data_IF_159224189803
#
_entry.id   IF_159224189803
#
_cell.length_a   1.000
_cell.length_b   1.000
_cell.length_c   1.000
_cell.angle_alpha   90.00
_cell.angle_beta   90.00
_cell.angle_gamma   90.00
#
_symmetry.space_group_name_H-M   'P 1'
#
loop_
_entity.id
_entity.type
_entity.pdbx_description
1 polymer ?
#
# COMPACT_ATOMS: atom_id res chain seq x y z
N UNK A 1 -1.61 15.67 13.04
CA UNK A 1 -1.14 14.74 11.47
C UNK A 1 -0.94 13.45 11.78
N UNK A 2 -1.48 12.76 10.82
CA UNK A 2 -1.78 11.47 10.75
C UNK A 2 -0.48 11.21 10.44
N UNK A 3 0.32 10.10 11.02
CA UNK A 3 1.44 9.52 10.90
C UNK A 3 1.90 8.32 9.84
N UNK A 4 2.46 8.27 8.93
CA UNK A 4 2.67 7.25 8.06
C UNK A 4 2.66 6.04 8.83
N UNK A 5 3.35 5.47 9.73
CA UNK A 5 3.31 4.14 10.79
C UNK A 5 2.02 4.10 11.27
N UNK A 6 1.32 4.62 12.07
CA UNK A 6 0.17 5.08 11.81
C UNK A 6 -1.28 4.22 11.09
N UNK A 7 -0.96 5.08 10.25
CA UNK A 7 -2.02 4.78 8.90
C UNK A 7 -1.19 3.21 8.17
N UNK A 8 -0.39 2.59 7.91
CA UNK A 8 0.25 1.39 8.38
C UNK A 8 -0.68 0.35 9.05
N UNK A 9 -0.06 1.01 10.33
CA UNK A 9 -1.11 -0.74 11.20
C UNK A 9 -2.39 -0.28 11.22
N UNK A 10 -3.29 0.35 10.39
CA UNK A 10 -4.65 0.24 10.03
C UNK A 10 -4.65 -1.27 8.96
N UNK A 11 -3.58 -1.60 8.36
CA UNK A 11 -3.60 -2.63 7.42
C UNK A 11 -3.20 -3.58 8.04
N UNK A 12 -2.56 -3.63 9.46
CA UNK A 12 -1.92 -4.68 10.05
C UNK A 12 -3.32 -5.34 11.34
N UNK A 13 -4.00 -4.46 10.83
CA UNK A 13 -5.37 -4.54 11.92
C UNK A 13 -7.01 -4.20 10.86
N UNK A 14 -6.79 -4.89 10.02
CA UNK A 14 -8.34 -5.38 9.15
C UNK A 14 -9.21 -6.17 9.83
N UNK A 15 -10.56 -5.29 10.12
CA UNK A 15 -11.25 -5.84 11.02
C UNK A 15 -12.45 -6.40 9.92
N UNK A 16 -12.31 -7.56 10.37
CA UNK A 16 -13.82 -8.75 9.48
C UNK A 16 -14.70 -8.98 10.01
N UNK A 17 -16.19 -8.47 9.80
CA UNK A 17 -17.47 -9.35 10.02
C UNK A 17 -18.04 -10.62 9.32
N UNK A 18 -17.93 -11.16 10.30
CA UNK A 18 -18.64 -12.95 10.32
C UNK A 18 -19.73 -13.48 10.81
N UNK A 19 -20.65 -13.69 10.16
CA UNK A 19 -21.78 -14.67 10.99
C UNK A 19 -20.78 -15.94 11.54
N UNK A 20 -21.11 -16.49 12.80
CA UNK A 20 -20.56 -17.71 13.48
C UNK A 20 -22.32 -17.96 14.13
N UNK A 21 -22.41 -19.39 13.08
CA UNK A 21 -23.58 -20.27 13.65
C UNK A 21 -23.12 -20.54 15.06
N UNK A 22 -23.84 -20.65 16.36
CA UNK A 22 -23.79 -21.43 17.67
C UNK A 22 -24.28 -22.62 17.60
N UNK A 23 -23.47 -23.98 17.50
CA UNK A 23 -24.10 -25.13 17.03
C UNK A 23 -25.12 -25.33 18.55
N UNK A 24 -24.83 -25.31 20.05
CA UNK A 24 -25.38 -25.23 20.80
C UNK A 24 -26.70 -24.42 21.25
N UNK A 25 -26.98 -23.38 20.43
CA UNK A 25 -28.13 -22.38 20.76
C UNK A 25 -28.90 -22.51 19.18
N UNK A 26 -28.74 -23.11 18.47
CA UNK A 26 -29.13 -22.65 16.90
C UNK A 26 -28.84 -21.30 16.26
N UNK A 27 -28.14 -20.56 16.82
CA UNK A 27 -28.21 -18.90 17.12
C UNK A 27 -27.24 -18.43 16.17
N UNK A 28 -27.34 -17.27 14.98
CA UNK A 28 -26.14 -16.89 14.44
C UNK A 28 -25.67 -15.39 14.81
N UNK A 29 -24.75 -15.39 15.44
CA UNK A 29 -23.98 -14.28 16.29
C UNK A 29 -23.08 -13.83 15.21
N UNK A 30 -22.72 -12.18 14.94
CA UNK A 30 -21.73 -11.30 14.52
C UNK A 30 -20.14 -11.42 15.46
N UNK A 31 -19.36 -12.24 14.84
CA UNK A 31 -18.00 -12.12 15.37
C UNK A 31 -17.20 -11.30 14.39
N UNK A 32 -16.12 -10.33 15.36
CA UNK A 32 -15.20 -9.21 14.68
C UNK A 32 -13.79 -10.42 14.54
N UNK A 33 -13.61 -11.04 13.57
CA UNK A 33 -11.84 -11.14 13.15
C UNK A 33 -10.82 -9.79 12.85
N UNK A 34 -9.73 -9.98 12.95
CA UNK A 34 -8.48 -9.24 13.43
C UNK A 34 -7.26 -10.08 12.24
N UNK A 35 -7.17 -9.30 10.90
CA UNK A 35 -6.01 -9.54 10.12
C UNK A 35 -5.43 -9.03 9.53
N UNK A 36 -4.64 -8.97 8.76
CA UNK A 36 -3.17 -8.20 8.46
C UNK A 36 -3.30 -8.40 6.55
N UNK A 37 -2.78 -7.02 5.97
CA UNK A 37 -2.35 -7.00 4.52
C UNK A 37 -0.95 -7.85 4.62
N UNK A 38 -0.19 -8.33 4.02
CA UNK A 38 1.18 -8.38 4.38
C UNK A 38 1.92 -8.57 2.74
N UNK A 39 0.84 -9.24 1.90
CA UNK A 39 1.71 -9.13 0.59
C UNK A 39 1.26 -7.81 0.27
N UNK A 40 2.33 -7.57 -1.43
CA UNK A 40 2.90 -6.68 -2.56
C UNK A 40 1.97 -7.06 -3.69
N UNK A 41 1.44 -6.55 -3.76
CA UNK A 41 0.16 -6.66 -5.21
C UNK A 41 0.45 -5.42 -6.46
N UNK A 42 1.26 -6.25 -7.21
CA UNK A 42 1.14 -5.43 -8.69
C UNK A 42 0.00 -5.42 -9.67
N UNK A 43 -0.83 -5.26 -10.01
CA UNK A 43 -2.11 -5.35 -10.90
C UNK A 43 -1.22 -5.15 -12.35
N UNK A 44 -1.13 -7.08 -12.94
CA UNK A 44 -1.31 -7.46 -14.35
C UNK A 44 -2.51 -7.75 -14.98
N UNK A 45 -2.69 -7.18 -15.76
CA UNK A 45 -4.18 -7.17 -16.95
C UNK A 45 -4.12 -8.76 -17.55
N UNK A 46 -2.91 -9.57 -17.99
CA UNK A 46 -2.93 -10.40 -19.02
C UNK A 46 -3.96 -11.66 -18.29
N UNK A 47 -4.59 -12.04 -19.14
CA UNK A 47 -5.59 -13.44 -18.92
C UNK A 47 -4.86 -14.05 -18.25
N UNK A 48 -4.24 -14.67 -18.22
CA UNK A 48 -3.81 -15.71 -17.19
C UNK A 48 -2.73 -15.64 -15.83
N UNK A 49 -2.60 -14.31 -15.95
CA UNK A 49 -1.40 -13.84 -14.75
C UNK A 49 -2.76 -14.18 -13.29
N UNK A 50 -1.81 -14.22 -12.33
CA UNK A 50 -2.54 -14.90 -10.70
C UNK A 50 -3.06 -13.71 -10.59
N UNK A 51 -2.70 -12.11 -10.29
CA UNK A 51 -3.33 -11.25 -10.07
C UNK A 51 -4.44 -10.81 -11.08
N UNK A 52 -4.78 -11.37 -12.13
CA UNK A 52 -6.03 -11.33 -12.74
C UNK A 52 -7.18 -12.09 -11.97
N UNK A 53 -6.85 -13.90 -11.68
CA UNK A 53 -7.72 -15.40 -11.07
C UNK A 53 -7.68 -14.12 -9.29
N UNK A 54 -6.69 -13.53 -8.85
CA UNK A 54 -6.84 -13.21 -7.49
C UNK A 54 -8.26 -12.06 -7.85
N UNK A 55 -7.88 -11.56 -8.81
CA UNK A 55 -9.21 -10.17 -8.92
C UNK A 55 -10.05 -11.07 -9.17
N UNK A 56 -10.60 -11.69 -9.93
CA UNK A 56 -11.80 -12.52 -10.12
C UNK A 56 -12.42 -13.09 -8.61
N UNK A 57 -11.32 -14.14 -7.83
CA UNK A 57 -11.65 -14.34 -7.40
C UNK A 57 -12.16 -13.38 -6.04
N UNK A 58 -11.84 -12.33 -6.21
CA UNK A 58 -12.22 -11.67 -5.02
C UNK A 58 -13.14 -11.15 -5.10
N UNK A 59 -13.79 -10.55 -6.90
CA UNK A 59 -14.85 -9.75 -7.12
C UNK A 59 -15.86 -10.73 -7.63
N UNK A 60 -15.38 -11.77 -7.34
CA UNK A 60 -17.05 -12.48 -8.22
C UNK A 60 -18.52 -12.22 -7.59
N UNK A 61 -19.67 -12.03 -8.25
CA UNK A 61 -20.34 -11.73 -7.48
C UNK A 61 -21.80 -11.93 -8.17
N UNK A 62 -23.31 -12.18 -7.46
CA UNK A 62 -24.57 -11.60 -7.79
C UNK A 62 -25.08 -9.83 -8.00
N UNK A 63 -25.05 -9.98 -9.68
CA UNK A 63 -25.99 -8.64 -9.30
C UNK A 63 -27.16 -8.28 -8.95
N UNK A 64 -27.72 -9.84 -8.29
CA UNK A 64 -29.00 -9.61 -7.31
C UNK A 64 -28.84 -9.71 -5.89
N UNK A 65 -27.43 -9.24 -5.12
CA UNK A 65 -27.11 -9.18 -4.56
C UNK A 65 -26.74 -7.83 -3.86
N UNK A 66 -27.72 -6.92 -3.37
CA UNK A 66 -27.36 -5.69 -2.52
C UNK A 66 -26.57 -5.20 -2.07
N UNK A 67 -26.10 -5.83 -0.87
CA UNK A 67 -25.01 -5.45 -0.34
C UNK A 67 -23.56 -5.67 -0.73
N UNK A 68 -23.35 -6.67 -2.38
CA UNK A 68 -22.46 -6.82 -3.23
C UNK A 68 -22.29 -5.68 -3.78
N UNK A 69 -24.04 -5.12 -4.24
CA UNK A 69 -23.54 -4.17 -5.30
C UNK A 69 -23.41 -2.69 -4.74
N UNK A 70 -23.32 -2.17 -3.35
CA UNK A 70 -23.08 -1.10 -2.44
C UNK A 70 -21.93 -1.42 -2.40
N UNK A 71 -21.11 -1.96 -1.88
CA UNK A 71 -19.92 -2.08 -1.43
C UNK A 71 -19.03 -2.69 -2.77
N UNK A 72 -19.75 -2.32 -4.22
CA UNK A 72 -18.55 -3.43 -5.23
C UNK A 72 -17.56 -2.38 -5.40
N UNK A 73 -17.66 -0.97 -5.59
CA UNK A 73 -16.53 -0.30 -5.60
C UNK A 73 -15.33 -0.41 -4.48
N UNK A 74 -15.47 -0.37 -3.68
CA UNK A 74 -14.63 -0.73 -2.75
C UNK A 74 -14.00 -2.12 -2.69
N UNK A 75 -14.77 -3.00 -2.97
CA UNK A 75 -14.62 -4.27 -3.19
C UNK A 75 -13.54 -4.30 -4.89
N UNK A 76 -13.70 -3.71 -5.95
CA UNK A 76 -12.67 -3.86 -6.70
C UNK A 76 -10.95 -2.97 -6.22
N UNK A 77 -11.63 -2.02 -5.13
CA UNK A 77 -10.50 -1.35 -5.09
C UNK A 77 -9.37 -2.22 -4.56
N UNK A 78 -9.95 -2.73 -3.27
CA UNK A 78 -9.26 -3.42 -2.47
C UNK A 78 -8.37 -4.87 -3.54
N UNK A 79 -9.40 -5.31 -4.57
CA UNK A 79 -8.92 -6.54 -5.36
C UNK A 79 -7.80 -5.93 -6.28
N UNK A 80 -7.72 -4.44 -6.59
CA UNK A 80 -6.89 -3.67 -7.67
C UNK A 80 -5.41 -3.49 -6.42
N UNK A 81 -5.14 -3.55 -5.71
CA UNK A 81 -4.37 -3.11 -4.45
C UNK A 81 -4.04 -1.81 -4.45
N UNK A 82 -5.26 -1.24 -4.45
CA UNK A 82 -5.54 0.17 -4.45
C UNK A 82 -6.23 0.46 -2.80
N UNK A 83 -7.47 -0.33 -2.40
CA UNK A 83 -7.89 -0.10 -1.50
C UNK A 83 -7.35 0.70 -0.21
N UNK A 84 -8.11 1.23 0.62
CA UNK A 84 -8.02 1.96 2.05
C UNK A 84 -8.47 0.35 2.81
N UNK A 85 -7.76 0.40 4.28
CA UNK A 85 -8.05 -0.58 5.15
C UNK A 85 -9.67 -0.59 5.11
N UNK A 86 -10.69 0.00 4.61
CA UNK A 86 -12.07 -0.23 4.77
C UNK A 86 -12.62 -1.10 4.03
N UNK A 87 -11.50 -1.31 2.45
CA UNK A 87 -12.05 -1.69 1.59
C UNK A 87 -11.65 -2.91 1.23
N UNK A 88 -10.38 -3.44 2.19
CA UNK A 88 -9.89 -4.63 2.50
C UNK A 88 -10.84 -5.10 3.49
N UNK A 89 -11.57 -4.36 4.38
CA UNK A 89 -12.25 -4.92 5.05
C UNK A 89 -13.74 -5.39 5.05
N UNK A 90 -14.62 -4.60 4.06
CA UNK A 90 -15.61 -5.52 2.55
C UNK A 90 -14.81 -6.70 2.06
N UNK A 91 -13.94 -6.62 1.56
CA UNK A 91 -13.57 -7.30 0.75
C UNK A 91 -13.25 -9.07 1.27
N UNK A 92 -13.07 -8.71 2.70
CA UNK A 92 -12.70 -9.87 3.00
C UNK A 92 -14.56 -10.41 3.71
N UNK A 93 -14.85 -9.56 4.14
CA UNK A 93 -16.31 -9.89 5.00
C UNK A 93 -17.43 -10.34 3.18
N UNK A 94 -17.09 -9.89 2.25
CA UNK A 94 -17.69 -10.46 0.84
C UNK A 94 -16.56 -11.43 0.56
N UNK A 95 -15.61 -12.55 1.25
CA UNK A 95 -15.23 -13.29 0.40
C UNK A 95 -16.20 -14.34 1.80
N UNK A 96 -16.10 -13.98 2.87
CA UNK A 96 -17.29 -14.76 3.71
C UNK A 96 -18.70 -15.25 3.04
N UNK A 97 -19.13 -13.79 2.97
CA UNK A 97 -20.38 -13.86 2.72
C UNK A 97 -20.87 -14.42 1.46
N UNK A 98 -20.26 -14.19 0.39
CA UNK A 98 -20.23 -15.57 -0.81
C UNK A 98 -19.73 -16.57 -0.47
N UNK A 99 -19.63 -17.53 0.41
CA UNK A 99 -19.61 -18.61 0.66
C UNK A 99 -17.74 -18.86 0.09
N UNK A 100 -16.86 -18.01 -0.03
CA UNK A 100 -15.32 -18.38 -0.57
C UNK A 100 -14.66 -19.12 0.37
N UNK A 101 -15.11 -18.58 1.88
CA UNK A 101 -14.75 -19.27 2.91
C UNK A 101 -15.35 -19.66 3.87
N UNK A 102 -15.08 -21.12 3.73
CA UNK A 102 -16.88 -21.87 4.15
C UNK A 102 -16.57 -22.23 5.58
N UNK A 103 -15.51 -22.10 6.60
CA UNK A 103 -15.65 -22.18 7.86
C UNK A 103 -14.99 -20.60 8.47
N UNK A 104 -15.57 -19.91 8.48
CA UNK A 104 -15.24 -18.69 9.11
C UNK A 104 -14.14 -17.89 10.20
N UNK A 105 -12.85 -17.92 10.44
CA UNK A 105 -12.00 -18.07 11.30
C UNK A 105 -10.83 -17.19 11.37
N UNK A 106 -10.14 -16.47 12.19
CA UNK A 106 -8.78 -15.67 11.71
C UNK A 106 -7.70 -16.43 10.72
N UNK A 107 -7.72 -17.53 11.41
CA UNK A 107 -6.87 -18.15 10.17
C UNK A 107 -7.76 -18.54 9.17
N UNK A 108 -8.50 -19.02 8.55
CA UNK A 108 -8.86 -19.34 7.25
C UNK A 108 -9.35 -17.74 6.63
N UNK A 109 -9.45 -16.85 7.26
CA UNK A 109 -9.57 -15.63 6.82
C UNK A 109 -8.36 -14.73 6.18
N UNK A 110 -7.27 -15.12 7.49
CA UNK A 110 -5.77 -14.55 7.14
C UNK A 110 -5.24 -15.22 5.87
N UNK A 111 -5.12 -16.58 5.18
CA UNK A 111 -5.45 -17.14 4.34
C UNK A 111 -5.92 -16.80 3.45
N UNK A 112 -6.56 -16.12 2.96
CA UNK A 112 -7.54 -15.77 2.06
C UNK A 112 -6.95 -14.44 1.81
N UNK A 113 -6.57 -13.54 2.96
CA UNK A 113 -5.98 -12.50 2.61
C UNK A 113 -4.59 -12.20 1.80
N UNK A 114 -3.46 -13.52 2.44
CA UNK A 114 -2.45 -14.01 1.75
C UNK A 114 -2.61 -14.72 0.30
N UNK A 115 -3.25 -15.03 0.31
CA UNK A 115 -3.40 -15.61 -1.08
C UNK A 115 -4.04 -14.87 -2.56
N UNK A 116 -4.91 -14.01 -1.87
CA UNK A 116 -5.84 -13.26 -3.06
C UNK A 116 -5.20 -11.82 -2.59
N UNK A 117 -5.36 -11.26 -1.60
CA UNK A 117 -5.13 -9.40 -1.42
C UNK A 117 -3.42 -9.19 -1.23
N UNK A 118 -3.48 -8.06 -1.57
CA UNK A 118 -2.34 -7.50 -1.46
C UNK A 118 -2.20 -5.62 -2.08
N UNK A 119 -1.02 -4.82 -1.64
CA UNK A 119 -1.46 -3.56 -1.90
C UNK A 119 -0.07 -3.38 -2.55
N UNK A 120 -0.55 -2.32 -3.43
CA UNK A 120 0.26 -1.76 -4.57
C UNK A 120 1.19 -0.50 -3.62
N UNK A 121 2.47 -0.29 -4.21
CA UNK A 121 2.95 0.66 -3.92
C UNK A 121 2.48 1.99 -3.86
N UNK A 122 1.52 2.71 -5.16
CA UNK A 122 0.95 3.60 -4.88
C UNK A 122 -0.59 3.74 -4.66
N UNK A 123 -1.29 2.54 -4.83
CA UNK A 123 -1.95 2.53 -3.74
C UNK A 123 -2.24 2.87 -2.42
N UNK A 124 -0.86 2.27 -1.50
CA UNK A 124 -1.07 2.29 -0.40
C UNK A 124 -0.24 4.54 -0.43
N UNK A 125 0.42 4.90 -1.12
CA UNK A 125 0.13 6.50 -0.59
C UNK A 125 -1.12 6.75 -1.43
N UNK A 126 -1.29 6.30 -2.13
CA UNK A 126 -2.47 7.43 -2.55
C UNK A 126 -3.51 7.35 -1.31
N UNK A 127 -4.10 6.34 -0.56
CA UNK A 127 -4.87 6.36 0.50
C UNK A 127 -4.36 6.66 1.55
N UNK A 128 -2.91 7.10 2.00
CA UNK A 128 -2.25 7.78 2.78
C UNK A 128 -2.54 8.88 2.79
N UNK A 129 -2.09 9.78 1.75
CA UNK A 129 -2.53 10.82 1.68
C UNK A 129 -3.79 11.66 1.87
N UNK A 130 -4.81 10.51 1.32
CA UNK A 130 -6.37 10.98 1.28
C UNK A 130 -6.85 10.63 2.88
N UNK A 131 -6.33 9.45 3.27
CA UNK A 131 -6.44 9.85 4.56
C UNK A 131 -5.73 10.56 5.92
N UNK A 132 -4.87 11.25 5.22
CA UNK A 132 -4.23 12.57 5.79
C UNK A 132 -4.57 13.98 5.45
N UNK A 133 -5.84 13.72 4.80
CA UNK A 133 -6.26 15.04 4.20
C UNK A 133 -5.53 15.90 2.42
N UNK A 134 -4.37 15.29 2.56
CA UNK A 134 -3.32 15.99 1.06
C UNK A 134 -3.90 15.60 0.06
N UNK A 135 -5.13 14.67 -0.60
CA UNK A 135 -5.59 14.32 -1.53
C UNK A 135 -7.33 13.97 -1.39
N UNK A 136 -7.74 14.54 -2.30
CA UNK A 136 -9.16 14.00 -2.35
C UNK A 136 -9.51 12.88 -2.94
N UNK A 137 -10.56 12.60 -2.35
CA UNK A 137 -10.89 10.87 -2.59
C UNK A 137 -11.95 10.92 -3.66
N UNK A 138 -11.02 10.11 -5.35
CA UNK A 138 -12.41 10.20 -6.20
C UNK A 138 -11.35 8.69 -6.79
N UNK A 139 -12.81 8.34 -7.32
CA UNK A 139 -12.16 7.27 -8.35
C UNK A 139 -10.98 6.88 -8.96
N UNK A 140 -11.05 8.09 -9.62
CA UNK A 140 -9.89 8.68 -10.74
C UNK A 140 -8.47 8.56 -9.76
N UNK A 141 -8.69 9.29 -8.58
CA UNK A 141 -7.41 9.31 -7.62
C UNK A 141 -6.64 7.82 -7.67
N UNK A 142 -8.10 6.89 -6.68
CA UNK A 142 -7.30 5.66 -6.31
C UNK A 142 -6.88 4.50 -7.16
N UNK A 143 -7.77 4.80 -8.75
CA UNK A 143 -7.37 3.88 -9.57
C UNK A 143 -6.59 4.19 -10.36
N UNK A 144 -5.96 5.38 -11.03
CA UNK A 144 -5.01 5.88 -11.85
C UNK A 144 -3.98 6.67 -11.78
N UNK A 145 -3.30 6.37 -10.42
CA UNK A 145 -2.10 7.08 -10.06
C UNK A 145 -1.30 5.76 -10.39
N UNK A 146 0.09 6.12 -10.67
CA UNK A 146 1.19 5.42 -10.35
C UNK A 146 2.90 6.00 -9.93
N UNK A 147 3.59 5.26 -9.61
CA UNK A 147 4.48 5.98 -8.86
C UNK A 147 5.06 7.21 -9.71
N UNK A 148 4.81 7.52 -10.73
CA UNK A 148 5.77 8.40 -11.88
C UNK A 148 4.58 9.43 -11.18
N UNK A 149 3.64 9.06 -11.32
CA UNK A 149 2.18 10.51 -11.45
C UNK A 149 2.63 11.48 -9.99
N UNK A 150 3.47 11.15 -8.71
CA UNK A 150 3.95 12.05 -7.87
C UNK A 150 4.96 12.71 -8.04
N UNK A 151 5.89 12.44 -9.17
CA UNK A 151 6.88 13.59 -9.42
C UNK A 151 6.80 14.45 -9.71
N UNK A 152 6.94 15.80 -9.51
CA UNK A 152 6.35 17.39 -9.99
C UNK A 152 7.72 18.30 -9.53
N UNK A 153 8.66 18.91 -10.09
CA UNK A 153 9.80 19.45 -9.78
C UNK A 153 9.50 20.53 -8.91
N UNK A 154 8.20 21.00 -8.79
CA UNK A 154 8.01 22.19 -8.31
C UNK A 154 7.19 21.82 -6.42
N UNK A 155 7.39 20.33 -6.45
CA UNK A 155 6.76 19.52 -5.15
C UNK A 155 8.50 19.28 -4.63
N UNK A 156 9.38 19.38 -4.98
CA UNK A 156 10.55 18.68 -4.75
C UNK A 156 11.25 19.20 -3.33
N UNK A 157 11.14 18.32 -2.49
CA UNK A 157 12.60 19.30 -1.79
C UNK A 157 13.61 18.80 -1.77
N UNK A 158 14.71 20.02 -1.96
CA UNK A 158 15.77 20.20 -2.43
C UNK A 158 16.38 20.26 -1.28
N UNK A 159 16.52 20.47 0.06
CA UNK A 159 17.37 20.42 1.46
C UNK A 159 17.14 19.32 1.84
N UNK A 160 18.14 18.61 2.27
CA UNK A 160 17.94 17.24 3.32
C UNK A 160 17.38 17.51 4.23
N UNK A 161 17.69 18.52 4.99
CA UNK A 161 17.49 19.03 6.11
C UNK A 161 16.00 19.55 6.36
N UNK A 162 15.03 19.88 4.93
CA UNK A 162 13.87 20.21 5.11
C UNK A 162 13.40 18.62 5.36
N UNK A 163 13.69 17.48 4.75
CA UNK A 163 12.89 16.51 4.60
C UNK A 163 11.98 16.21 5.85
N UNK A 164 10.94 15.84 5.88
CA UNK A 164 9.95 15.82 6.64
C UNK A 164 9.16 14.60 6.75
N UNK A 165 8.46 14.02 7.91
CA UNK A 165 7.50 12.75 7.97
C UNK A 165 6.32 13.16 6.84
N UNK A 166 5.86 12.42 6.18
CA UNK A 166 4.81 12.33 5.04
C UNK A 166 5.15 12.95 3.81
N UNK A 167 6.76 13.14 3.69
CA UNK A 167 7.23 13.55 2.30
C UNK A 167 6.99 12.11 1.28
N UNK A 168 7.05 12.63 0.29
CA UNK A 168 7.22 10.99 -0.29
C UNK A 168 8.65 10.81 -0.78
N UNK A 169 8.92 9.44 -1.26
CA UNK A 169 9.81 9.09 -1.95
C UNK A 169 9.73 8.47 -3.85
N UNK A 170 10.10 8.70 -4.60
CA UNK A 170 9.84 8.93 -5.84
C UNK A 170 10.97 8.20 -6.32
N UNK A 171 10.89 6.75 -6.99
CA UNK A 171 11.92 6.51 -7.54
C UNK A 171 12.65 6.93 -8.76
N UNK A 172 13.92 6.82 -8.97
CA UNK A 172 14.62 7.57 -10.04
C UNK A 172 15.49 6.35 -10.27
N UNK A 173 16.33 6.65 -12.19
CA UNK A 173 16.81 6.10 -12.86
C UNK A 173 17.94 7.11 -13.79
N UNK A 174 18.81 7.26 -12.76
CA UNK A 174 19.81 8.46 -13.46
C UNK A 174 18.84 9.97 -12.77
N UNK A 175 18.98 10.85 -13.50
CA UNK A 175 18.23 12.24 -13.31
C UNK A 175 16.82 11.95 -13.51
N UNK A 176 15.99 10.94 -14.16
CA UNK A 176 14.58 10.82 -14.45
C UNK A 176 13.96 10.21 -13.57
N UNK A 177 12.41 10.40 -13.88
CA UNK A 177 11.62 9.43 -12.96
C UNK A 177 11.84 7.81 -13.27
N UNK A 178 11.68 6.56 -12.73
CA UNK A 178 11.71 5.15 -12.95
C UNK A 178 10.10 4.92 -13.40
N UNK A 179 9.63 4.59 -14.27
CA UNK A 179 8.54 4.63 -14.63
C UNK A 179 8.10 2.83 -14.92
N UNK A 180 9.03 1.92 -15.06
CA UNK A 180 8.49 0.68 -15.15
C UNK A 180 9.66 -0.54 -14.88
N UNK A 181 10.02 -1.16 -14.06
CA UNK A 181 8.47 -0.89 -12.31
C UNK A 181 9.02 0.73 -11.67
N UNK A 182 8.03 1.64 -12.10
CA UNK A 182 8.40 2.32 -10.91
C UNK A 182 8.08 2.38 -9.37
N UNK A 183 8.72 2.84 -8.43
CA UNK A 183 8.26 2.93 -7.13
C UNK A 183 7.79 4.52 -6.57
N UNK A 184 7.17 3.61 -5.13
CA UNK A 184 6.42 5.04 -4.21
C UNK A 184 6.95 4.49 -2.96
N UNK A 185 7.26 5.55 -1.94
CA UNK A 185 7.10 5.12 -0.55
C UNK A 185 6.80 6.64 0.07
N UNK A 186 6.80 6.46 0.95
CA UNK A 186 6.34 7.46 2.39
C UNK A 186 7.70 7.63 3.74
N UNK A 187 8.01 8.86 3.41
CA UNK A 187 8.84 8.93 4.44
C UNK A 187 8.17 9.19 6.33
N UNK A 188 8.21 8.22 6.75
CA UNK A 188 8.18 7.95 8.15
C UNK A 188 9.09 9.51 9.10
N UNK A 189 10.10 9.56 9.09
CA UNK A 189 11.31 10.03 9.90
C UNK A 189 12.56 10.21 8.86
N UNK A 190 13.51 11.31 9.03
CA UNK A 190 14.94 11.53 8.48
C UNK A 190 15.61 12.46 9.31
N UNK A 191 16.73 11.89 9.83
CA UNK A 191 18.23 12.80 10.79
C UNK A 191 19.26 12.75 9.41
N UNK A 192 19.49 13.93 9.73
CA UNK A 192 20.46 14.55 8.31
C UNK A 192 21.93 13.97 8.49
N UNK A 193 22.16 13.39 9.50
CA UNK A 193 23.26 12.73 10.83
C UNK A 193 23.54 11.08 9.75
N UNK A 194 24.50 10.59 9.94
CA UNK A 194 25.13 9.32 9.72
C UNK A 194 24.36 8.88 10.69
N UNK A 195 23.66 7.41 10.65
CA UNK A 195 22.72 6.91 11.59
C UNK A 195 23.60 5.11 11.47
N UNK A 196 23.87 4.16 12.72
CA UNK A 196 23.87 3.04 12.85
C UNK A 196 22.63 2.37 12.64
N UNK A 197 22.37 1.33 11.36
CA UNK A 197 20.84 0.83 10.81
C UNK A 197 20.07 1.67 9.91
N UNK A 198 20.34 2.94 9.60
CA UNK A 198 20.23 4.13 8.58
C UNK A 198 19.66 4.93 9.28
N UNK A 199 19.29 6.19 8.13
CA UNK A 199 19.13 7.59 8.54
C UNK A 199 17.38 7.97 8.24
N UNK A 200 17.00 7.15 7.62
CA UNK A 200 15.86 7.90 7.40
C UNK A 200 14.72 6.42 7.43
N UNK A 201 13.79 6.63 7.97
CA UNK A 201 12.80 5.94 8.17
C UNK A 201 11.68 5.97 7.04
N UNK A 202 10.98 4.86 6.36
CA UNK A 202 10.19 4.58 5.39
C UNK A 202 9.09 3.77 5.57
N UNK A 203 7.84 3.84 5.17
CA UNK A 203 6.73 3.43 5.45
C UNK A 203 6.85 2.89 3.66
N UNK A 204 6.42 1.81 3.61
CA UNK A 204 5.95 1.30 2.32
C UNK A 204 5.71 -0.32 2.09
N UNK A 205 4.29 -0.05 0.49
CA UNK A 205 4.46 -1.44 -0.12
C UNK A 205 5.20 -1.91 -0.72
N UNK A 206 6.29 -2.84 -0.83
CA UNK A 206 7.08 -2.96 -1.84
C UNK A 206 7.26 -4.79 -2.35
N UNK A 207 7.70 -4.31 -3.78
CA UNK A 207 8.09 -6.14 -4.19
C UNK A 207 9.43 -6.52 -4.32
N UNK A 208 10.38 -5.51 -3.17
CA UNK A 208 11.23 -6.24 -2.88
C UNK A 208 11.51 -7.68 -2.61
N UNK A 209 12.25 -8.25 -3.18
CA UNK A 209 12.41 -9.67 -2.65
C UNK A 209 13.12 -9.95 -1.38
N UNK A 210 13.92 -9.06 -0.82
CA UNK A 210 13.93 -9.50 0.41
C UNK A 210 13.59 -8.61 1.65
N UNK A 211 12.39 -8.15 1.29
CA UNK A 211 11.34 -7.47 2.22
C UNK A 211 10.21 -8.85 2.96
N UNK A 212 10.33 -8.85 3.97
CA UNK A 212 8.89 -9.55 4.38
C UNK A 212 8.96 -8.94 5.90
N UNK A 213 7.81 -8.70 6.25
CA UNK A 213 6.26 -8.39 5.40
C UNK A 213 6.91 -7.53 4.17
N UNK A 214 5.81 -7.69 3.33
CA UNK A 214 5.62 -6.85 1.82
C UNK A 214 5.41 -5.29 2.20
N UNK A 215 4.45 -5.30 3.17
CA UNK A 215 3.82 -3.91 3.97
C UNK A 215 4.85 -3.91 4.93
N UNK A 216 5.52 -2.34 5.39
CA UNK A 216 6.65 -2.20 6.10
C UNK A 216 7.19 -0.99 6.84
N UNK A 217 7.17 -0.77 7.62
CA UNK A 217 8.78 0.61 7.97
C UNK A 217 9.92 -0.20 7.76
N UNK A 218 11.19 0.51 7.04
CA UNK A 218 12.19 0.20 6.66
C UNK A 218 13.33 0.39 6.77
N UNK A 219 14.33 1.23 7.84
CA UNK A 219 15.22 1.79 7.70
C UNK A 219 16.17 1.56 6.62
N UNK A 220 16.56 2.65 5.79
CA UNK A 220 17.14 3.42 4.59
C UNK A 220 18.32 4.08 5.59
N UNK A 221 19.05 3.99 4.76
CA UNK A 221 20.90 4.60 4.78
C UNK A 221 21.01 5.94 3.27
N UNK A 222 20.80 6.84 3.46
CA UNK A 222 21.39 7.67 2.86
C UNK A 222 23.10 8.07 2.54
N UNK A 223 23.37 7.42 1.08
CA UNK A 223 24.59 6.98 0.83
C UNK A 223 25.48 8.44 0.29
N UNK A 224 24.76 8.95 -0.47
CA UNK A 224 24.69 10.40 -1.34
C UNK A 224 23.83 10.61 -1.21
N UNK A 225 24.06 12.49 -1.57
CA UNK A 225 23.32 13.61 -2.00
C UNK A 225 23.37 14.60 -3.17
N UNK A 226 22.60 14.44 -4.07
CA UNK A 226 23.19 14.67 -5.33
C UNK A 226 22.02 16.11 -5.44
N UNK A 227 22.59 17.28 -5.04
CA UNK A 227 21.64 18.31 -5.10
C UNK A 227 21.30 18.98 -6.67
N UNK A 228 20.01 19.51 -6.67
CA UNK A 228 19.43 20.14 -7.88
C UNK A 228 20.70 20.89 -8.18
N UNK A 229 20.46 20.80 -9.85
CA UNK A 229 21.31 21.67 -10.48
C UNK A 229 21.24 21.81 -11.92
N UNK A 230 22.07 22.42 -12.54
CA UNK A 230 21.88 22.39 -14.47
C UNK A 230 21.98 20.46 -14.18
N UNK A 231 21.01 20.26 -15.35
CA UNK A 231 21.07 19.08 -15.74
C UNK A 231 20.07 17.75 -14.70
N UNK A 232 19.57 18.47 -13.42
CA UNK A 232 18.75 17.73 -12.25
C UNK A 232 17.76 18.71 -11.67
N UNK A 233 16.76 18.29 -11.90
CA UNK A 233 15.35 19.21 -11.52
C UNK A 233 14.88 19.28 -10.05
N UNK A 234 15.31 18.32 -9.72
CA UNK A 234 15.57 17.89 -7.77
C UNK A 234 16.95 17.15 -7.13
N UNK A 235 16.59 17.44 -6.31
CA UNK A 235 17.66 16.81 -5.14
C UNK A 235 17.50 15.27 -5.50
N UNK A 236 18.38 14.79 -5.66
CA UNK A 236 18.34 12.93 -5.69
C UNK A 236 19.50 12.06 -4.82
N UNK A 237 18.05 11.24 -3.80
CA UNK A 237 19.40 10.78 -2.60
C UNK A 237 19.45 9.41 -3.06
N UNK A 238 20.66 8.79 -3.05
CA UNK A 238 21.49 7.56 -3.13
C UNK A 238 21.25 7.08 -2.26
N UNK A 239 20.50 6.00 -1.66
CA UNK A 239 20.51 5.37 -0.47
C UNK A 239 20.48 3.88 -0.82
N UNK A 240 20.65 2.98 0.39
CA UNK A 240 20.45 1.61 0.70
C UNK A 240 19.39 1.69 1.38
N UNK A 241 18.66 0.50 0.95
CA UNK A 241 17.68 -0.39 1.27
C UNK A 241 17.73 -1.47 0.85
N UNK A 242 16.95 -2.43 2.13
CA UNK A 242 16.94 -4.04 1.90
C UNK A 242 18.59 -4.50 1.43
N UNK A 243 19.25 -4.05 2.60
CA UNK A 243 20.60 -4.58 2.05
C UNK A 243 21.50 -4.31 0.71
N UNK A 244 20.54 -3.34 -0.14
CA UNK A 244 21.65 -3.31 -1.51
C UNK A 244 21.40 -1.96 -1.27
N UNK A 245 22.10 -1.70 -1.66
CA UNK A 245 23.31 -0.13 -2.25
C UNK A 245 22.66 0.62 -3.48
N UNK A 246 22.57 2.07 -3.62
CA UNK A 246 22.80 2.62 -4.57
C UNK A 246 21.37 2.49 -5.64
N UNK A 247 20.30 2.59 -4.50
CA UNK A 247 18.55 3.59 -5.41
C UNK A 247 18.55 4.45 -4.80
N UNK A 248 18.24 5.31 -6.58
CA UNK A 248 17.94 6.68 -6.49
C UNK A 248 16.39 7.27 -6.12
N UNK A 249 16.68 7.76 -5.45
CA UNK A 249 14.57 8.92 -4.80
C UNK A 249 15.14 10.06 -5.28
N UNK A 250 13.83 10.73 -5.54
CA UNK A 250 13.71 12.20 -4.96
C UNK A 250 12.55 12.21 -4.08
N UNK A 251 12.75 13.68 -3.63
CA UNK A 251 11.97 13.82 -2.76
C UNK A 251 10.93 14.64 -2.48
N UNK A 252 9.31 14.37 -2.62
CA UNK A 252 8.55 15.54 -2.85
C UNK A 252 7.68 15.55 -1.81
N UNK A 253 6.98 16.91 -1.80
CA UNK A 253 6.12 17.43 -0.60
C UNK A 253 4.60 17.83 -1.15
N UNK A 254 3.74 16.88 -0.45
CA UNK A 254 2.43 16.46 -0.51
C UNK A 254 1.35 17.59 0.30
#
# INVERSE_FOLDING_TARGET
>A
MLMPIDYLQRYRNIKVKAGKEDEETQSSRLVVYQVKIGKYFMMDWDADSEERKDFNTVTRGSRRNEWYRENKPKILNAAMGKGAPEDYELALEWAVRAGRISHASKGTIQAFADDHLGIDCSGFVTNYLIAAGKMMHTDRTVRNTNAASYFSPQKAVNDASAIRPGDLLVWMRGNQVKRRPGHIAVVQSYVPASRLGGNMQVVEATGSRNASPKLLDSMYKVEHIHRAGVGRSTMILEVKRHGRSGSRVSVMRY
#
